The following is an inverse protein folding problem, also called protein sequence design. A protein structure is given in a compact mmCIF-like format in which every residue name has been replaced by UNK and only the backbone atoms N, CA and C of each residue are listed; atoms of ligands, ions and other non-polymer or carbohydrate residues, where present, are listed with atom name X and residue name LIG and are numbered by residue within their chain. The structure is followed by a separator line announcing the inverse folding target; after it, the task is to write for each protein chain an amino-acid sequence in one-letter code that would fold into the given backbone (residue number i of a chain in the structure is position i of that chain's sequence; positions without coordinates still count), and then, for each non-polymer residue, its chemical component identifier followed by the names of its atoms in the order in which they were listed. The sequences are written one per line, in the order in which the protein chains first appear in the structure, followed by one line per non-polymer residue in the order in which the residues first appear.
data_IF_420184079173
#
_entry.id   IF_420184079173
#
_cell.length_a   1.000
_cell.length_b   1.000
_cell.length_c   1.000
_cell.angle_alpha   90.00
_cell.angle_beta   90.00
_cell.angle_gamma   90.00
#
_symmetry.space_group_name_H-M   'P 1'
#
loop_
_entity.id
_entity.type
_entity.pdbx_description
1 polymer ?
#
# COMPACT_ATOMS: atom_id res chain seq x y z
N UNK A 1 -14.01 -39.23 13.90
CA UNK A 1 -14.53 -38.87 12.72
C UNK A 1 -13.78 -37.98 11.76
N UNK A 2 -13.73 -38.38 10.80
CA UNK A 2 -12.75 -37.90 9.72
C UNK A 2 -13.00 -36.68 9.00
N UNK A 3 -12.18 -35.89 8.27
CA UNK A 3 -12.51 -34.93 7.81
C UNK A 3 -13.25 -34.78 6.98
N UNK A 4 -14.13 -35.98 6.33
CA UNK A 4 -14.59 -36.62 5.34
C UNK A 4 -16.43 -36.59 5.71
N UNK A 5 -16.17 -36.34 7.01
CA UNK A 5 -17.58 -36.73 7.54
C UNK A 5 -18.27 -35.18 7.96
N UNK A 6 -17.12 -34.57 7.91
CA UNK A 6 -17.67 -33.06 7.96
C UNK A 6 -19.21 -32.37 7.20
N UNK A 7 -19.70 -32.12 8.27
CA UNK A 7 -21.24 -31.51 7.53
C UNK A 7 -21.21 -29.86 6.40
N UNK A 8 -21.66 -29.08 5.59
CA UNK A 8 -21.29 -28.28 5.00
C UNK A 8 -21.28 -26.91 6.16
N UNK A 9 -21.96 -27.00 7.10
CA UNK A 9 -22.17 -26.23 8.38
C UNK A 9 -20.77 -26.06 8.76
N UNK A 10 -20.15 -27.24 9.26
CA UNK A 10 -19.27 -26.75 9.59
C UNK A 10 -17.85 -26.79 8.88
N UNK A 11 -17.58 -26.68 7.41
CA UNK A 11 -16.79 -26.21 6.73
C UNK A 11 -17.43 -24.72 6.82
N UNK A 12 -18.22 -24.77 6.74
CA UNK A 12 -18.72 -22.57 6.72
C UNK A 12 -18.15 -21.85 7.55
N UNK A 13 -18.58 -22.71 8.96
CA UNK A 13 -17.86 -22.06 10.31
C UNK A 13 -16.22 -22.40 9.88
N UNK A 14 -15.67 -23.59 9.46
CA UNK A 14 -14.14 -23.14 9.38
C UNK A 14 -13.43 -21.76 8.74
N UNK A 15 -14.36 -22.10 7.16
CA UNK A 15 -13.79 -20.95 6.47
C UNK A 15 -14.02 -19.56 6.94
N UNK A 16 -15.14 -19.52 7.50
CA UNK A 16 -14.94 -18.17 8.45
C UNK A 16 -14.07 -17.72 9.47
N UNK A 17 -13.65 -18.79 10.39
CA UNK A 17 -12.44 -18.72 11.09
C UNK A 17 -11.07 -18.34 10.11
N UNK A 18 -11.00 -19.16 9.58
CA UNK A 18 -9.86 -18.80 8.54
C UNK A 18 -9.72 -17.74 7.73
N UNK A 19 -10.66 -17.15 6.98
CA UNK A 19 -11.13 -15.61 6.82
C UNK A 19 -10.80 -14.41 7.64
N UNK A 20 -11.12 -14.95 8.95
CA UNK A 20 -11.04 -13.53 9.77
C UNK A 20 -9.52 -13.91 10.31
N UNK A 21 -8.94 -15.00 10.41
CA UNK A 21 -7.58 -14.88 10.92
C UNK A 21 -6.99 -14.23 9.82
N UNK A 22 -6.65 -14.66 8.37
CA UNK A 22 -6.29 -13.73 7.08
C UNK A 22 -6.26 -12.58 7.44
N UNK A 23 -7.51 -11.82 7.49
CA UNK A 23 -8.01 -10.66 7.63
C UNK A 23 -6.86 -9.85 8.93
N UNK A 24 -7.17 -10.55 9.84
CA UNK A 24 -6.23 -9.78 11.30
C UNK A 24 -4.91 -10.06 10.72
N UNK A 25 -4.62 -10.89 10.37
CA UNK A 25 -2.95 -10.93 9.73
C UNK A 25 -2.49 -10.42 8.75
N UNK A 26 -3.59 -9.95 7.68
CA UNK A 26 -2.88 -8.41 7.04
C UNK A 26 -3.41 -7.04 7.38
N UNK A 27 -4.06 -7.14 8.60
CA UNK A 27 -4.20 -6.20 9.26
C UNK A 27 -2.75 -5.47 9.96
N UNK A 28 -2.69 -6.39 10.76
CA UNK A 28 -0.85 -6.86 11.77
C UNK A 28 0.17 -6.33 10.99
N UNK A 29 0.58 -6.73 9.49
CA UNK A 29 1.01 -6.71 8.31
C UNK A 29 1.10 -4.76 8.25
N UNK A 30 0.33 -4.40 7.70
CA UNK A 30 -0.64 -3.04 7.27
C UNK A 30 -0.09 -1.95 8.18
N UNK A 31 -0.34 -2.67 9.71
CA UNK A 31 0.18 -1.86 10.78
C UNK A 31 1.55 -1.56 10.70
N UNK A 32 2.08 -2.50 10.85
CA UNK A 32 3.53 -3.14 11.16
C UNK A 32 4.31 -1.97 9.81
N UNK A 33 3.50 -2.25 8.49
CA UNK A 33 4.17 -1.16 7.52
C UNK A 33 4.22 0.67 7.86
N UNK A 34 2.99 0.84 8.22
CA UNK A 34 2.75 2.16 8.59
C UNK A 34 3.64 2.73 9.72
N UNK A 35 3.98 1.62 10.67
CA UNK A 35 4.82 2.44 11.74
C UNK A 35 6.39 2.81 11.51
N UNK A 36 6.48 1.51 10.25
CA UNK A 36 7.89 1.63 9.50
C UNK A 36 7.97 2.73 8.30
N UNK A 37 7.09 3.12 8.11
CA UNK A 37 7.03 4.16 7.08
C UNK A 37 7.40 5.56 8.00
N UNK A 38 6.75 5.86 9.02
CA UNK A 38 6.68 6.76 10.17
C UNK A 38 7.50 6.93 11.04
N UNK A 39 8.57 5.82 11.01
CA UNK A 39 9.79 5.59 11.43
C UNK A 39 10.79 6.22 10.72
N UNK A 40 11.16 5.85 8.87
CA UNK A 40 11.84 5.89 7.74
C UNK A 40 11.80 7.86 8.03
N UNK A 41 10.43 8.39 7.93
CA UNK A 41 10.43 9.96 8.08
C UNK A 41 11.47 10.91 8.62
N UNK A 42 12.11 10.49 10.03
CA UNK A 42 12.84 10.88 11.31
C UNK A 42 13.92 10.94 10.62
N UNK A 43 14.47 10.60 9.32
CA UNK A 43 15.58 10.83 8.88
C UNK A 43 15.49 11.43 7.36
N UNK A 44 16.85 12.27 7.33
CA UNK A 44 16.84 12.80 5.93
C UNK A 44 16.53 12.33 4.80
N UNK A 45 17.54 10.96 4.49
CA UNK A 45 17.86 9.97 3.99
C UNK A 45 16.53 9.45 3.56
N UNK A 46 15.67 8.92 5.03
CA UNK A 46 14.25 8.26 4.21
C UNK A 46 13.58 9.11 3.92
N UNK A 47 13.22 10.25 4.14
CA UNK A 47 12.10 11.35 3.19
C UNK A 47 12.43 11.57 2.12
N UNK A 48 13.67 11.39 1.44
CA UNK A 48 14.61 11.49 0.42
C UNK A 48 14.24 10.06 -0.56
N UNK A 49 13.76 9.21 -0.18
CA UNK A 49 13.40 7.87 -0.61
C UNK A 49 11.78 7.81 -0.96
N UNK A 50 11.38 8.37 0.33
CA UNK A 50 9.72 8.27 0.06
C UNK A 50 9.34 9.23 -0.88
N UNK A 51 10.05 10.58 -1.27
CA UNK A 51 10.28 11.77 -1.94
C UNK A 51 10.28 10.89 -3.60
N UNK A 52 11.66 10.00 -3.47
CA UNK A 52 11.90 9.36 -4.86
C UNK A 52 11.15 8.50 -5.07
N UNK A 53 10.58 7.87 -4.47
CA UNK A 53 9.66 6.98 -4.90
C UNK A 53 8.28 7.28 -5.28
N UNK A 54 7.56 8.13 -4.91
CA UNK A 54 6.20 9.42 -5.26
C UNK A 54 6.95 10.07 -6.73
N UNK A 55 8.27 10.82 -6.90
CA UNK A 55 8.69 11.19 -8.10
C UNK A 55 8.49 10.34 -9.63
N UNK A 56 8.67 9.08 -9.17
CA UNK A 56 9.55 7.81 -10.13
C UNK A 56 7.65 7.04 -10.40
N UNK A 57 6.76 7.58 -9.87
CA UNK A 57 5.16 7.54 -10.30
C UNK A 57 4.56 8.98 -10.95
N UNK A 58 3.96 8.47 -12.13
CA UNK A 58 3.28 9.76 -12.77
C UNK A 58 2.11 10.42 -12.15
N UNK A 59 1.96 10.80 -11.13
CA UNK A 59 0.91 10.75 -9.97
C UNK A 59 0.26 12.04 -10.86
N UNK A 60 0.74 13.06 -11.09
CA UNK A 60 0.50 14.34 -11.31
C UNK A 60 0.66 14.79 -12.87
N UNK A 61 0.99 13.66 -13.95
CA UNK A 61 1.18 13.89 -15.40
C UNK A 61 -0.03 12.68 -16.09
N UNK A 62 -0.32 13.54 -17.43
CA UNK A 62 -1.16 12.97 -18.23
C UNK A 62 -0.47 11.73 -18.39
N UNK A 63 -1.09 10.37 -18.48
CA UNK A 63 -0.90 9.06 -19.33
C UNK A 63 -1.25 8.51 -20.57
N UNK A 64 -1.99 10.03 -20.96
CA UNK A 64 -2.54 9.93 -22.21
C UNK A 64 -1.71 9.51 -23.18
N UNK A 65 -1.60 8.08 -24.36
CA UNK A 65 -0.74 8.39 -25.14
C UNK A 65 -1.60 7.68 -26.77
N UNK A 66 -1.06 7.84 -27.64
CA UNK A 66 -1.36 6.88 -28.93
C UNK A 66 -0.82 5.48 -29.24
N UNK A 67 0.34 5.03 -27.94
CA UNK A 67 0.37 4.15 -28.04
C UNK A 67 -0.08 3.39 -26.63
N UNK A 68 -0.87 2.12 -27.27
CA UNK A 68 -2.04 1.54 -25.61
C UNK A 68 -0.66 0.67 -24.66
N UNK A 69 0.35 -0.07 -25.28
CA UNK A 69 1.15 -0.41 -24.24
C UNK A 69 2.00 0.49 -23.68
N UNK A 70 2.34 1.37 -24.19
CA UNK A 70 2.50 2.82 -23.08
C UNK A 70 1.45 3.33 -22.31
N UNK A 71 0.95 3.92 -22.61
CA UNK A 71 -0.62 4.36 -21.91
C UNK A 71 -0.35 3.51 -20.39
N UNK A 72 -0.81 2.35 -20.98
CA UNK A 72 -1.39 0.68 -20.12
C UNK A 72 -0.13 1.07 -19.28
N UNK A 73 1.41 0.58 -19.22
CA UNK A 73 2.70 0.95 -18.54
C UNK A 73 2.15 2.12 -17.38
N UNK A 74 1.96 3.34 -18.26
CA UNK A 74 1.95 4.56 -17.26
C UNK A 74 1.11 4.73 -16.44
N UNK A 75 0.21 4.22 -16.86
CA UNK A 75 -1.64 4.07 -15.94
C UNK A 75 -0.96 3.52 -14.53
N UNK A 76 -0.17 2.23 -14.84
CA UNK A 76 -0.27 1.17 -14.17
C UNK A 76 0.65 1.94 -12.89
N UNK A 77 1.54 2.86 -13.58
CA UNK A 77 3.03 3.01 -12.55
C UNK A 77 1.98 4.43 -11.54
N UNK A 78 1.31 4.66 -12.48
CA UNK A 78 0.55 5.73 -11.56
C UNK A 78 -0.81 5.17 -10.60
N UNK A 79 -0.91 4.83 -10.37
CA UNK A 79 -2.14 3.54 -9.81
C UNK A 79 -1.08 3.47 -8.29
N UNK A 80 0.25 2.66 -8.72
CA UNK A 80 0.95 2.32 -7.64
C UNK A 80 1.32 3.66 -6.81
N UNK A 81 1.58 4.44 -7.47
CA UNK A 81 1.41 5.81 -6.95
C UNK A 81 0.76 6.67 -5.90
N UNK A 82 -0.75 6.22 -6.54
CA UNK A 82 -1.30 6.98 -6.03
C UNK A 82 -2.22 6.05 -4.76
N UNK A 83 -2.07 4.77 -4.55
CA UNK A 83 -2.03 3.88 -3.76
C UNK A 83 -1.11 4.23 -2.59
N UNK A 84 0.20 4.40 -2.73
CA UNK A 84 0.84 4.80 -2.29
C UNK A 84 0.85 6.09 -1.13
N UNK A 85 0.65 7.00 -2.13
CA UNK A 85 -0.04 8.39 -1.77
C UNK A 85 -0.72 8.28 -0.52
N UNK A 86 -1.81 7.64 -0.42
CA UNK A 86 -2.68 7.50 -0.35
C UNK A 86 -2.94 6.83 1.39
N UNK A 87 -1.95 6.02 1.30
CA UNK A 87 -1.42 5.04 2.59
C UNK A 87 -0.63 6.12 3.13
N UNK A 88 0.24 6.63 2.55
CA UNK A 88 0.85 7.64 3.78
C UNK A 88 -0.10 8.90 4.09
N UNK A 89 -1.26 9.22 3.57
CA UNK A 89 -2.20 10.63 4.05
C UNK A 89 -2.91 9.55 5.15
N UNK A 90 -3.46 8.34 4.71
CA UNK A 90 -4.02 7.82 6.22
C UNK A 90 -3.34 7.59 6.82
N UNK A 91 -1.62 7.35 6.95
CA UNK A 91 -1.04 6.53 8.30
C UNK A 91 0.49 7.64 8.63
N UNK A 92 0.81 8.87 7.96
CA UNK A 92 1.36 9.88 8.17
C UNK A 92 0.05 11.03 8.77
N UNK A 93 1.30 11.77 9.94
CA UNK A 93 0.76 13.37 10.43
C UNK A 93 1.04 14.22 8.98
N UNK A 94 0.36 15.22 9.22
CA UNK A 94 0.57 16.13 8.01
C UNK A 94 1.97 17.01 8.20
N UNK A 95 2.52 16.35 9.60
CA UNK A 95 3.55 17.35 9.37
C UNK A 95 5.10 16.43 9.01
N UNK A 96 4.70 15.26 8.80
CA UNK A 96 5.37 13.62 8.44
C UNK A 96 5.14 13.91 6.85
N UNK A 97 3.91 14.56 5.96
CA UNK A 97 3.78 15.01 4.77
C UNK A 97 4.39 15.84 4.36
N UNK A 98 4.21 16.55 4.97
CA UNK A 98 5.43 18.03 4.89
C UNK A 98 6.55 18.08 4.51
N UNK A 99 6.91 17.28 5.45
CA UNK A 99 8.61 17.05 5.72
C UNK A 99 9.06 16.14 4.81
N UNK A 100 8.64 15.43 4.02
CA UNK A 100 8.82 14.40 2.76
C UNK A 100 8.79 15.70 1.34
N UNK A 101 7.74 16.34 1.39
CA UNK A 101 7.46 17.05 0.28
C UNK A 101 8.50 18.34 0.12
N UNK A 102 8.86 18.88 1.27
CA UNK A 102 10.05 19.74 1.35
C UNK A 102 11.29 19.41 1.35
N UNK A 103 11.47 17.71 1.54
CA UNK A 103 12.88 17.18 1.71
C UNK A 103 13.40 17.73 -0.15
N UNK A 104 14.65 18.05 -0.31
CA UNK A 104 15.36 18.31 -1.27
C UNK A 104 15.82 16.83 -1.61
N UNK A 105 15.56 16.25 -3.08
CA UNK A 105 16.88 15.00 -3.78
C UNK A 105 17.83 15.21 -3.59
#
# INVERSE_FOLDING_TARGET
MTAEEKTEFEKQIDSEIQNRTEQKELKEQANRLAFSFSEITKTEQGRRVLKGLLLLAPIDFSCFSSDTNRMSYLTGRQSIGLELRQFLKENLTENQIHSIETTEL
#
